data_IF_093183949451
#
_entry.id   IF_093183949451
#
_cell.length_a   1.000
_cell.length_b   1.000
_cell.length_c   1.000
_cell.angle_alpha   90.00
_cell.angle_beta   90.00
_cell.angle_gamma   90.00
#
_symmetry.space_group_name_H-M   'P 1'
#
loop_
_entity.id
_entity.type
_entity.pdbx_description
1 polymer ?
#
# COMPACT_ATOMS: atom_id res chain seq x y z
N UNK A 1 13.95 -11.38 16.59
CA UNK A 1 15.13 -12.62 15.45
C UNK A 1 13.90 -13.31 14.68
N UNK A 2 12.67 -13.42 14.71
CA UNK A 2 11.82 -14.00 13.56
C UNK A 2 11.15 -13.28 12.42
N UNK A 3 11.29 -11.43 12.77
CA UNK A 3 11.17 -11.12 11.69
C UNK A 3 12.05 -10.79 10.64
N UNK A 4 13.57 -10.49 11.30
CA UNK A 4 14.60 -10.22 10.16
C UNK A 4 14.77 -11.53 9.35
N UNK A 5 14.65 -13.07 9.56
CA UNK A 5 14.62 -14.09 9.04
C UNK A 5 13.24 -14.04 7.51
N UNK A 6 12.24 -13.58 8.45
CA UNK A 6 10.84 -13.15 7.22
C UNK A 6 11.56 -12.08 6.39
N UNK A 7 11.36 -11.12 6.83
CA UNK A 7 12.27 -10.18 5.80
C UNK A 7 13.39 -10.22 4.60
N UNK A 8 14.21 -11.39 5.62
CA UNK A 8 15.60 -11.85 4.80
C UNK A 8 15.40 -12.95 3.55
N UNK A 9 14.39 -13.63 4.05
CA UNK A 9 13.64 -14.49 3.14
C UNK A 9 13.08 -14.43 2.06
N UNK A 10 12.23 -13.21 2.22
CA UNK A 10 11.32 -12.41 0.75
C UNK A 10 12.35 -11.44 0.27
N UNK A 11 13.20 -11.17 0.79
CA UNK A 11 14.13 -10.24 -0.49
C UNK A 11 15.01 -11.08 -1.14
N UNK A 12 15.65 -12.50 -0.58
CA UNK A 12 15.65 -13.52 -1.43
C UNK A 12 15.50 -14.26 -2.62
N UNK A 13 14.01 -13.98 -2.47
CA UNK A 13 12.96 -14.52 -3.38
C UNK A 13 12.90 -14.11 -4.63
N UNK A 14 13.89 -11.93 -4.70
CA UNK A 14 13.36 -11.33 -5.71
C UNK A 14 15.06 -11.13 -6.15
N UNK A 15 14.74 -11.55 -7.66
CA UNK A 15 15.57 -10.18 -8.41
C UNK A 15 15.48 -8.76 -8.01
N UNK A 16 16.31 -8.10 -7.34
CA UNK A 16 16.17 -6.81 -7.01
C UNK A 16 16.17 -6.06 -8.47
N UNK A 17 15.05 -4.95 -8.87
CA UNK A 17 14.93 -4.52 -9.76
C UNK A 17 16.05 -3.39 -10.04
N UNK A 18 16.90 -3.76 -9.67
CA UNK A 18 18.14 -2.83 -10.02
C UNK A 18 19.47 -3.62 -10.19
N UNK A 19 19.71 -5.05 -10.20
CA UNK A 19 20.83 -5.62 -10.32
C UNK A 19 21.62 -5.47 -8.87
N UNK A 20 20.58 -5.41 -7.65
CA UNK A 20 21.23 -5.04 -6.66
C UNK A 20 21.38 -6.62 -6.00
N UNK A 21 22.37 -6.52 -5.25
CA UNK A 21 23.05 -8.14 -4.27
C UNK A 21 21.50 -8.04 -3.31
N UNK A 22 20.94 -9.65 -3.03
CA UNK A 22 19.95 -9.56 -1.78
C UNK A 22 20.30 -9.00 -0.74
N UNK A 23 19.67 -8.22 -0.02
CA UNK A 23 20.39 -7.11 0.96
C UNK A 23 19.83 -8.24 2.54
N UNK A 24 20.69 -8.16 3.06
CA UNK A 24 20.80 -8.77 4.56
C UNK A 24 20.07 -8.55 5.45
N UNK A 25 18.99 -7.72 6.31
CA UNK A 25 19.22 -7.18 7.37
C UNK A 25 18.96 -8.07 8.78
N UNK A 26 19.72 -7.38 9.25
CA UNK A 26 20.13 -7.97 10.80
C UNK A 26 18.70 -7.70 11.75
N UNK A 27 18.42 -8.51 12.61
CA UNK A 27 17.73 -7.66 13.73
C UNK A 27 18.11 -6.53 13.78
N UNK A 28 19.38 -5.82 14.38
CA UNK A 28 19.64 -4.53 15.10
C UNK A 28 18.56 -3.72 14.22
N UNK A 29 19.48 -3.78 12.79
CA UNK A 29 18.53 -3.03 11.80
C UNK A 29 17.17 -2.85 11.48
N UNK A 30 16.55 -3.43 11.65
CA UNK A 30 15.39 -3.32 11.77
C UNK A 30 14.62 -3.10 12.61
N UNK A 31 15.22 -3.50 13.84
CA UNK A 31 14.71 -3.01 15.27
C UNK A 31 14.82 -0.94 15.40
N UNK A 32 16.15 -0.52 14.77
CA UNK A 32 16.42 0.84 14.52
C UNK A 32 15.22 1.32 13.62
N UNK A 33 14.84 0.73 12.73
CA UNK A 33 14.21 0.89 11.46
C UNK A 33 12.52 1.38 12.64
N UNK A 34 12.31 0.40 13.46
CA UNK A 34 10.57 0.32 13.93
C UNK A 34 10.84 1.43 15.00
N UNK A 35 12.15 1.44 16.02
CA UNK A 35 12.28 2.32 16.89
C UNK A 35 11.89 3.86 16.59
N UNK A 36 12.79 4.82 15.42
CA UNK A 36 13.01 5.71 15.00
C UNK A 36 12.26 5.97 13.50
N UNK A 37 11.30 5.04 13.41
CA UNK A 37 10.53 5.64 11.75
C UNK A 37 10.77 6.78 10.76
N UNK A 38 11.13 7.81 11.39
CA UNK A 38 10.97 9.35 11.08
C UNK A 38 12.45 9.44 10.81
N UNK A 39 13.46 8.74 10.94
CA UNK A 39 14.74 8.82 10.65
C UNK A 39 15.02 8.55 9.15
N UNK A 40 13.94 7.55 8.83
CA UNK A 40 14.29 6.60 7.55
C UNK A 40 12.99 7.18 6.74
N UNK A 41 13.03 8.53 6.79
CA UNK A 41 11.82 8.97 5.70
C UNK A 41 12.70 10.27 5.43
N UNK A 42 12.60 10.69 3.88
CA UNK A 42 12.96 11.99 3.55
C UNK A 42 11.73 12.47 2.99
N UNK A 43 11.33 13.86 3.82
CA UNK A 43 10.80 14.66 3.35
C UNK A 43 10.25 15.74 1.75
N UNK A 44 10.18 15.56 0.64
CA UNK A 44 10.25 16.46 -0.29
C UNK A 44 8.48 16.81 -0.64
N UNK A 45 8.77 17.99 -1.33
CA UNK A 45 7.13 18.39 -1.86
C UNK A 45 7.68 18.52 -3.41
N UNK A 46 5.87 17.94 -4.05
CA UNK A 46 5.51 18.44 -5.54
C UNK A 46 4.78 19.00 -5.67
N UNK A 47 4.51 19.87 -7.06
CA UNK A 47 3.76 20.64 -6.69
C UNK A 47 2.26 19.91 -7.50
N UNK A 48 1.15 20.29 -7.18
CA UNK A 48 -0.01 19.54 -7.80
C UNK A 48 -0.48 20.62 -8.96
N UNK A 49 -0.88 19.69 -10.23
CA UNK A 49 -1.44 20.38 -11.24
C UNK A 49 -2.92 21.46 -10.84
N UNK A 50 -3.79 20.85 -9.72
CA UNK A 50 -4.48 22.27 -9.35
C UNK A 50 -4.29 23.15 -8.46
N UNK A 51 -2.69 23.50 -8.40
CA UNK A 51 -2.43 24.12 -7.40
C UNK A 51 -1.87 23.68 -5.92
N UNK A 52 -1.53 24.23 -5.31
CA UNK A 52 -1.08 23.89 -4.16
C UNK A 52 0.39 22.83 -3.90
N UNK A 53 0.27 21.92 -2.91
CA UNK A 53 1.83 21.10 -2.65
C UNK A 53 1.32 20.09 -2.37
N UNK A 54 1.96 19.05 -2.78
CA UNK A 54 1.94 17.60 -2.32
C UNK A 54 3.28 17.06 -1.43
N UNK A 55 3.17 16.70 0.04
CA UNK A 55 4.42 16.38 0.60
C UNK A 55 4.23 14.67 0.32
N UNK A 56 5.42 14.43 -0.01
CA UNK A 56 6.27 13.14 -0.35
C UNK A 56 7.24 12.75 0.91
N UNK A 57 6.99 11.27 1.41
CA UNK A 57 7.67 10.64 2.41
C UNK A 57 8.55 9.67 1.62
N UNK A 58 9.44 9.72 1.02
CA UNK A 58 10.41 8.60 0.37
C UNK A 58 11.37 7.83 1.37
N UNK A 59 10.80 6.77 1.92
CA UNK A 59 11.63 5.92 2.96
C UNK A 59 13.65 6.26 2.01
N UNK A 60 14.40 6.22 2.98
CA UNK A 60 15.25 5.87 2.83
C UNK A 60 15.81 4.75 2.43
N UNK A 61 16.96 4.69 1.50
CA UNK A 61 17.26 3.18 1.00
C UNK A 61 17.52 1.83 1.74
N UNK A 62 17.56 1.79 2.71
CA UNK A 62 17.72 0.47 3.64
C UNK A 62 16.01 -0.16 3.84
N UNK A 63 15.13 1.03 4.43
CA UNK A 63 13.92 0.73 4.25
C UNK A 63 13.18 0.87 3.40
N UNK A 64 13.14 1.23 2.12
CA UNK A 64 13.02 1.39 1.03
C UNK A 64 12.95 -0.11 0.10
N UNK A 65 14.15 -1.07 0.47
CA UNK A 65 14.07 -2.39 0.34
C UNK A 65 13.59 -3.06 1.06
N UNK A 66 13.38 -3.20 2.33
CA UNK A 66 12.34 -3.68 3.21
C UNK A 66 11.18 -3.59 2.86
N UNK A 67 10.30 -2.56 2.57
CA UNK A 67 9.53 -2.45 1.77
C UNK A 67 9.10 -2.93 0.38
N UNK A 68 9.81 -2.60 -0.11
CA UNK A 68 9.81 -3.70 -1.53
C UNK A 68 10.01 -5.25 -1.44
N UNK A 69 10.36 -6.04 -0.35
CA UNK A 69 10.36 -6.79 0.12
C UNK A 69 9.02 -7.74 0.50
N UNK A 70 8.05 -6.78 1.36
CA UNK A 70 6.78 -6.41 1.98
C UNK A 70 5.81 -6.73 0.92
N UNK A 71 5.97 -6.09 0.00
CA UNK A 71 5.20 -5.74 -0.89
C UNK A 71 4.30 -6.32 -1.59
N UNK A 72 4.96 -7.70 -2.33
CA UNK A 72 4.68 -8.91 -2.62
C UNK A 72 3.86 -9.69 -1.91
N UNK A 73 4.30 -9.66 -0.58
CA UNK A 73 4.09 -10.54 0.50
C UNK A 73 2.28 -9.92 1.41
N UNK A 74 2.55 -8.61 1.45
CA UNK A 74 1.27 -7.75 1.52
C UNK A 74 -0.26 -8.11 0.16
N UNK A 75 0.59 -8.31 -1.03
CA UNK A 75 -0.58 -8.67 -2.34
C UNK A 75 -0.92 -10.30 -2.05
N UNK A 76 -0.45 -10.89 -1.63
CA UNK A 76 -0.56 -12.26 -0.93
C UNK A 76 -1.75 -12.15 -0.05
N UNK A 77 -2.09 -11.15 0.66
CA UNK A 77 -3.01 -11.50 1.67
C UNK A 77 -4.81 -11.25 1.30
N UNK A 78 -4.66 -10.43 0.23
CA UNK A 78 -6.29 -10.53 -0.43
C UNK A 78 -6.56 -10.47 -2.07
N UNK A 79 -7.55 -10.61 -2.82
CA UNK A 79 -7.31 -10.61 -4.08
C UNK A 79 -8.15 -9.43 -4.49
N UNK A 80 -7.22 -8.21 -5.31
CA UNK A 80 -7.93 -7.25 -5.52
C UNK A 80 -8.94 -7.18 -6.44
N UNK A 81 -10.58 -6.62 -6.04
CA UNK A 81 -11.80 -6.24 -6.73
C UNK A 81 -11.31 -6.38 -8.35
N UNK A 82 -12.79 -6.68 -8.70
CA UNK A 82 -12.63 -6.48 -10.54
C UNK A 82 -12.69 -4.73 -10.65
N UNK A 83 -13.11 -4.45 -10.01
CA UNK A 83 -13.25 -2.66 -9.99
C UNK A 83 -12.09 -2.26 -9.91
N UNK A 84 -11.06 -2.64 -9.34
CA UNK A 84 -9.99 -2.19 -8.87
C UNK A 84 -8.81 -1.99 -10.18
N UNK A 85 -8.32 -0.81 -10.35
CA UNK A 85 -7.34 -0.76 -11.37
C UNK A 85 -5.97 -0.23 -11.65
N UNK A 86 -5.90 0.47 -10.18
CA UNK A 86 -4.54 1.22 -9.90
C UNK A 86 -3.67 0.30 -9.29
N UNK A 87 -2.54 0.64 -9.61
CA UNK A 87 -1.27 0.14 -8.86
C UNK A 87 -1.94 -1.84 -9.21
N UNK A 88 -3.16 -2.37 -10.11
CA UNK A 88 -2.63 -3.52 -9.90
C UNK A 88 -1.91 -3.97 -11.59
N UNK A 89 -1.60 -4.92 -11.18
CA UNK A 89 -0.51 -6.27 -12.77
C UNK A 89 -2.02 -6.18 -14.10
N UNK A 90 -1.57 -5.25 -15.57
CA UNK A 90 -2.29 -5.61 -16.41
C UNK A 90 -3.68 -5.42 -16.56
N UNK A 91 -3.11 -4.17 -15.41
CA UNK A 91 -4.27 -2.95 -15.52
C UNK A 91 -4.20 -1.39 -15.48
N UNK A 92 -4.83 -0.44 -16.06
CA UNK A 92 -4.03 0.72 -16.21
C UNK A 92 -5.51 1.86 -16.65
N UNK A 93 -5.00 2.97 -16.55
CA UNK A 93 -5.83 3.82 -16.42
C UNK A 93 -7.11 3.93 -18.22
N UNK A 94 -6.14 2.75 -19.25
CA UNK A 94 -7.39 2.78 -19.88
C UNK A 94 -8.47 1.53 -20.35
N UNK A 95 -8.17 0.45 -19.42
CA UNK A 95 -8.63 -0.46 -18.87
C UNK A 95 -9.43 -0.03 -17.70
N UNK A 96 -9.56 1.40 -17.21
CA UNK A 96 -10.48 1.67 -16.28
C UNK A 96 -11.27 2.47 -16.93
N UNK A 97 -10.91 3.49 -17.93
CA UNK A 97 -11.73 4.59 -18.52
C UNK A 97 -12.94 3.65 -19.78
N UNK A 98 -12.11 2.04 -19.91
CA UNK A 98 -12.96 1.27 -21.13
C UNK A 98 -14.33 0.90 -19.91
N UNK A 99 -14.49 0.89 -18.93
CA UNK A 99 -15.26 0.31 -18.26
C UNK A 99 -16.80 1.06 -18.36
N UNK A 100 -16.39 2.61 -18.40
CA UNK A 100 -17.56 3.35 -18.52
C UNK A 100 -17.89 3.91 -20.18
N UNK A 101 -17.10 2.99 -21.27
CA UNK A 101 -17.49 3.61 -22.37
C UNK A 101 -19.27 3.31 -22.71
N UNK A 102 -19.65 4.39 -23.22
CA UNK A 102 -21.16 4.35 -23.61
C UNK A 102 -22.17 4.41 -22.08
N UNK A 103 -21.82 5.55 -21.55
CA UNK A 103 -22.93 5.67 -20.66
C UNK A 103 -23.06 7.48 -20.77
N UNK A 104 -24.03 7.60 -20.98
CA UNK A 104 -24.57 9.12 -20.74
C UNK A 104 -23.85 9.77 -19.59
N UNK A 105 -23.53 9.18 -18.68
CA UNK A 105 -23.31 10.23 -17.25
C UNK A 105 -22.13 9.62 -16.63
N UNK A 106 -21.12 10.46 -16.16
CA UNK A 106 -20.07 10.01 -15.41
C UNK A 106 -20.06 10.50 -13.97
N UNK A 107 -20.05 10.21 -12.89
CA UNK A 107 -19.20 10.66 -11.53
C UNK A 107 -18.12 10.33 -11.34
N UNK A 108 -17.14 11.61 -11.27
CA UNK A 108 -15.89 11.05 -10.85
C UNK A 108 -15.74 11.51 -9.75
N UNK A 109 -15.65 10.83 -8.65
CA UNK A 109 -15.11 11.24 -7.18
C UNK A 109 -13.62 10.96 -6.73
N UNK A 110 -13.08 11.59 -5.80
CA UNK A 110 -11.72 11.25 -5.50
C UNK A 110 -11.58 11.31 -3.93
N UNK A 111 -11.09 10.60 -3.49
CA UNK A 111 -10.43 10.74 -1.71
C UNK A 111 -9.93 11.37 -1.00
N UNK A 112 -10.04 13.00 -0.55
CA UNK A 112 -9.29 13.41 -0.33
C UNK A 112 -8.03 12.76 0.75
N UNK A 113 -6.71 13.16 0.34
CA UNK A 113 -5.30 12.29 1.10
C UNK A 113 -5.52 10.93 1.36
N UNK A 114 -5.81 9.83 0.39
CA UNK A 114 -5.84 9.08 0.47
C UNK A 114 -5.00 8.20 1.43
N UNK A 115 -3.80 8.35 0.94
CA UNK A 115 -2.69 7.77 1.48
C UNK A 115 -2.43 8.30 3.32
N UNK A 116 -2.36 9.17 3.44
CA UNK A 116 -2.59 10.33 4.96
C UNK A 116 -3.59 9.80 5.62
N UNK A 117 -5.01 9.22 5.19
CA UNK A 117 -5.97 9.31 5.23
C UNK A 117 -5.82 7.61 6.49
N UNK A 118 -4.93 6.51 6.01
CA UNK A 118 -4.91 5.25 6.47
C UNK A 118 -4.19 5.26 7.92
N UNK A 119 -4.86 4.89 8.58
CA UNK A 119 -3.70 5.20 10.33
C UNK A 119 -3.54 3.62 10.38
N UNK A 120 -2.07 3.88 11.35
CA UNK A 120 -1.52 2.69 11.53
C UNK A 120 -2.44 1.22 12.35
N UNK A 121 -3.30 2.05 12.90
CA UNK A 121 -4.33 1.36 13.72
C UNK A 121 -5.04 0.23 12.85
N UNK A 122 -5.25 1.47 11.84
CA UNK A 122 -6.65 0.80 10.93
C UNK A 122 -5.83 -0.49 10.00
N UNK A 123 -4.37 -0.22 9.77
CA UNK A 123 -3.54 -1.74 8.99
C UNK A 123 -3.08 -2.49 10.22
N UNK A 124 -3.21 -2.15 11.76
CA UNK A 124 -3.00 -3.31 12.25
C UNK A 124 -4.04 -3.99 12.38
N UNK A 125 -5.52 -3.36 12.62
CA UNK A 125 -6.39 -4.31 12.59
C UNK A 125 -7.14 -4.86 10.89
N UNK A 126 -6.59 -4.80 9.97
CA UNK A 126 -6.41 -5.06 8.82
C UNK A 126 -5.61 -6.84 8.93
N UNK A 127 -4.12 -5.97 9.59
CA UNK A 127 -3.21 -7.48 9.66
C UNK A 127 -3.72 -8.48 10.33
N UNK A 128 -4.69 -8.00 11.30
CA UNK A 128 -4.78 -9.30 12.60
C UNK A 128 -6.32 -10.03 12.11
N UNK A 129 -6.86 -9.16 10.72
CA UNK A 129 -8.34 -9.59 10.22
C UNK A 129 -7.57 -11.14 9.25
N UNK A 130 -6.86 -10.29 8.50
CA UNK A 130 -6.54 -11.06 7.08
C UNK A 130 -5.61 -12.45 7.42
N UNK A 131 -5.41 -12.16 8.64
CA UNK A 131 -4.34 -13.49 8.92
C UNK A 131 -4.34 -14.44 10.66
N UNK A 132 -5.52 -13.52 11.14
CA UNK A 132 -5.69 -14.52 12.14
C UNK A 132 -4.70 -14.82 13.11
N UNK A 133 -5.05 -15.80 13.72
CA UNK A 133 -4.22 -16.35 14.95
C UNK A 133 -2.85 -17.09 14.23
N UNK A 134 -2.57 -16.52 12.96
CA UNK A 134 -1.16 -16.81 12.56
C UNK A 134 -0.17 -15.58 12.33
N UNK A 135 -0.85 -14.68 12.37
CA UNK A 135 0.20 -13.09 12.88
C UNK A 135 -0.06 -12.76 14.21
N UNK A 136 0.69 -13.03 15.15
CA UNK A 136 0.88 -12.73 16.46
C UNK A 136 0.62 -10.84 16.35
N UNK A 137 0.07 -10.42 17.38
CA UNK A 137 -0.17 -9.38 17.95
C UNK A 137 1.23 -8.30 17.54
N UNK A 138 2.22 -8.97 18.32
CA UNK A 138 3.42 -8.14 18.44
C UNK A 138 4.15 -8.22 16.73
N UNK A 139 4.01 -9.13 15.86
CA UNK A 139 4.27 -9.20 14.42
C UNK A 139 3.79 -8.03 13.61
N UNK A 140 2.01 -8.22 13.99
CA UNK A 140 1.15 -7.11 13.04
C UNK A 140 1.72 -5.64 13.65
N UNK A 141 2.45 -5.36 15.12
CA UNK A 141 3.12 -4.17 15.40
C UNK A 141 4.18 -3.94 14.38
N UNK A 142 5.25 -4.59 14.24
CA UNK A 142 6.47 -4.80 13.85
C UNK A 142 5.95 -4.16 12.34
N UNK A 143 5.65 -5.18 11.74
CA UNK A 143 5.19 -4.35 10.06
C UNK A 143 4.62 -3.16 9.74
N UNK A 144 3.41 -2.88 10.82
CA UNK A 144 2.97 -1.44 10.55
C UNK A 144 4.30 -0.43 10.94
N UNK A 145 5.07 -0.48 11.97
CA UNK A 145 5.76 0.33 11.85
C UNK A 145 6.99 0.48 10.72
N UNK A 146 6.90 -0.81 10.40
CA UNK A 146 7.98 -0.66 8.80
C UNK A 146 7.33 -0.11 7.59
N UNK A 147 5.92 0.18 7.62
CA UNK A 147 4.97 0.64 6.40
C UNK A 147 4.53 2.08 6.93
N UNK A 148 4.01 2.47 7.98
CA UNK A 148 4.13 3.52 8.42
C UNK A 148 4.98 4.54 8.50
N UNK A 149 4.87 6.02 8.62
CA UNK A 149 5.50 7.15 9.18
C UNK A 149 4.45 8.14 9.76
N UNK A 150 5.01 8.63 11.05
CA UNK A 150 4.18 8.99 11.88
C UNK A 150 2.77 8.75 12.00
N UNK A 151 2.47 7.22 11.83
CA UNK A 151 1.14 6.59 12.14
C UNK A 151 0.56 6.88 11.26
N UNK A 152 0.65 6.96 10.12
CA UNK A 152 -0.06 7.26 8.67
C UNK A 152 0.61 6.63 7.79
N UNK A 153 0.27 5.60 6.27
CA UNK A 153 0.24 5.50 5.46
C UNK A 153 1.55 6.51 4.31
N UNK A 154 2.09 6.72 4.44
CA UNK A 154 3.04 7.99 3.54
C UNK A 154 2.90 7.28 1.65
N UNK A 155 3.11 8.67 1.53
CA UNK A 155 3.23 8.62 0.12
C UNK A 155 4.75 8.77 -0.60
N UNK A 156 4.77 7.82 -0.95
CA UNK A 156 6.22 7.68 -1.85
C UNK A 156 6.52 6.55 -1.60
N UNK A 157 6.40 5.41 -0.70
CA UNK A 157 6.79 4.26 0.07
C UNK A 157 6.09 3.29 -0.82
N UNK A 158 7.30 2.28 -1.51
CA UNK A 158 7.09 1.24 -2.36
C UNK A 158 5.66 0.33 -2.09
N UNK A 159 5.53 0.25 -0.17
CA UNK A 159 4.45 -0.74 0.14
C UNK A 159 2.85 -0.18 -0.06
N UNK A 160 2.93 1.06 0.25
CA UNK A 160 1.91 1.99 0.24
C UNK A 160 1.08 2.03 -1.04
N UNK A 161 1.20 1.72 -2.11
CA UNK A 161 0.34 1.24 -3.51
C UNK A 161 -0.54 -0.25 -2.87
N UNK A 162 -0.02 -1.15 -2.56
CA UNK A 162 -0.66 -2.11 -2.60
C UNK A 162 -1.43 -2.17 -0.90
N UNK A 163 -1.11 -1.22 -0.26
CA UNK A 163 -1.98 -1.19 1.26
C UNK A 163 -2.78 -0.41 1.25
N UNK A 164 -3.08 0.48 0.22
CA UNK A 164 -3.95 1.51 -0.47
C UNK A 164 -5.08 0.76 -0.90
N UNK A 165 -4.52 -0.17 -1.83
CA UNK A 165 -6.02 -1.54 -2.57
C UNK A 165 -6.29 -2.76 -0.92
N UNK A 166 -5.66 -2.98 -0.41
CA UNK A 166 -5.89 -3.98 0.57
C UNK A 166 -7.45 -3.27 1.72
N UNK A 167 -6.77 -2.11 1.82
CA UNK A 167 -7.87 -1.03 3.03
C UNK A 167 -9.08 -0.35 1.59
N UNK A 168 -8.85 -0.54 0.53
CA UNK A 168 -10.51 0.00 0.06
C UNK A 168 -11.20 -1.41 -0.87
N UNK A 169 -10.51 -2.80 -0.50
CA UNK A 169 -11.10 -3.94 -0.45
C UNK A 169 -12.85 -3.63 -0.22
N UNK A 170 -12.89 -3.73 1.39
CA UNK A 170 -14.05 -3.29 1.60
C UNK A 170 -15.20 -2.41 0.94
N UNK A 171 -14.58 -1.31 0.44
CA UNK A 171 -14.49 0.30 0.06
C UNK A 171 -15.16 -0.62 -1.42
N UNK A 172 -14.44 -0.84 -2.37
CA UNK A 172 -14.79 -1.81 -3.55
C UNK A 172 -15.73 -2.69 -3.29
N UNK A 173 -15.55 -3.60 -3.19
CA UNK A 173 -17.51 -4.03 -3.13
C UNK A 173 -18.56 -3.78 -2.86
N UNK A 174 -18.40 -3.01 -1.51
CA UNK A 174 -19.81 -2.41 -1.21
C UNK A 174 -20.24 -1.14 -2.42
N UNK A 175 -19.48 -0.68 -3.01
CA UNK A 175 -19.69 0.62 -4.12
C UNK A 175 -20.18 -0.50 -5.02
N UNK A 176 -19.42 -1.22 -5.77
CA UNK A 176 -19.47 -2.07 -6.98
C UNK A 176 -21.44 -2.50 -6.73
N UNK A 177 -21.55 -3.45 -5.24
CA UNK A 177 -22.70 -3.76 -5.30
C UNK A 177 -23.83 -2.68 -5.27
N UNK A 178 -23.62 -1.92 -4.49
CA UNK A 178 -24.45 -0.58 -5.01
C UNK A 178 -24.72 -0.14 -6.29
N UNK A 179 -23.61 -0.11 -7.11
CA UNK A 179 -23.30 0.43 -8.69
C UNK A 179 -24.65 -0.06 -9.07
N UNK A 180 -24.02 -1.61 -9.01
CA UNK A 180 -24.80 -2.89 -9.91
C UNK A 180 -26.36 -2.81 -9.17
N UNK A 181 -26.52 -2.70 -8.25
CA UNK A 181 -28.23 -2.20 -7.82
C UNK A 181 -29.29 -1.22 -8.45
N UNK A 182 -28.29 0.05 -8.79
CA UNK A 182 -28.79 0.87 -9.66
C UNK A 182 -28.51 0.80 -11.12
N UNK A 183 -28.19 -0.17 -11.52
CA UNK A 183 -27.74 -0.16 -13.16
C UNK A 183 -26.51 0.34 -13.78
N UNK A 184 -26.09 1.06 -12.73
CA UNK A 184 -24.63 1.53 -13.07
C UNK A 184 -23.47 0.77 -12.92
N UNK A 185 -22.21 1.24 -13.14
CA UNK A 185 -21.04 1.01 -13.56
C UNK A 185 -19.84 1.21 -12.56
N UNK A 186 -19.08 0.67 -11.49
CA UNK A 186 -17.84 1.21 -10.73
C UNK A 186 -17.00 0.90 -11.47
N UNK A 187 -16.10 1.73 -10.79
CA UNK A 187 -14.03 1.15 -10.82
C UNK A 187 -13.71 2.08 -10.24
N UNK A 188 -12.65 1.82 -9.82
CA UNK A 188 -11.45 2.71 -8.67
C UNK A 188 -10.33 2.80 -9.03
N UNK A 189 -9.47 3.73 -9.98
CA UNK A 189 -8.15 4.04 -10.14
C UNK A 189 -7.60 4.90 -9.02
N UNK A 190 -7.11 4.71 -7.97
CA UNK A 190 -5.93 4.51 -7.33
C UNK A 190 -7.07 4.93 -5.98
N UNK A 191 -7.70 6.48 -5.39
CA UNK A 191 -8.32 7.16 -5.04
C UNK A 191 -9.42 7.24 -4.96
#
# INVERSE_FOLDING_TARGET
MALAKFVNHLSGRRATPLGMKPWAFSPQELTGMMESPHLHYRPFSLPKKSGGVRQIHAPEPALKMVQWALAPFFRTMFTPAACSFGFERGRGIVENAEVHLGQDWLLNADIQNFFPSISARRLKGLFLSEWGPELSPYMADCLVQLVTHQGRLPQGAPSSPVLTNLVAADLDIRLEGLARHFGCRYSRYVD
#
